data_IF_946480362142
#
_entry.id   IF_946480362142
#
_cell.length_a   1.000
_cell.length_b   1.000
_cell.length_c   1.000
_cell.angle_alpha   90.00
_cell.angle_beta   90.00
_cell.angle_gamma   90.00
#
_symmetry.space_group_name_H-M   'P 1'
#
loop_
_entity.id
_entity.type
_entity.pdbx_description
1 polymer ?
#
# COMPACT_ATOMS: atom_id res chain seq x y z
N UNK A 1 -0.42 34.74 -14.32
CA UNK A 1 0.71 33.35 -14.56
C UNK A 1 0.19 32.33 -15.40
N UNK A 2 1.27 32.13 -16.50
CA UNK A 2 0.80 30.89 -17.63
C UNK A 2 0.76 29.60 -17.19
N UNK A 3 0.32 28.66 -17.96
CA UNK A 3 0.86 27.03 -17.59
C UNK A 3 1.85 26.53 -17.57
N UNK A 4 2.66 27.47 -18.22
CA UNK A 4 4.47 27.18 -18.16
C UNK A 4 4.86 27.22 -17.04
N UNK A 5 4.45 28.23 -16.08
CA UNK A 5 5.11 28.40 -14.53
C UNK A 5 4.51 27.49 -13.88
N UNK A 6 3.81 26.96 -14.10
CA UNK A 6 2.55 26.14 -13.37
C UNK A 6 4.05 24.77 -12.89
N UNK A 7 4.00 24.92 -11.35
CA UNK A 7 4.47 23.47 -10.26
C UNK A 7 3.75 22.49 -10.88
N UNK A 8 4.78 21.43 -11.15
CA UNK A 8 3.96 19.50 -11.24
C UNK A 8 2.34 19.55 -10.27
N UNK A 9 2.76 19.66 -9.34
CA UNK A 9 1.70 19.67 -8.65
C UNK A 9 0.07 20.61 -9.28
N UNK A 10 0.76 21.79 -9.55
CA UNK A 10 -0.60 22.74 -10.11
C UNK A 10 -1.08 22.28 -11.69
N UNK A 11 -0.23 21.73 -12.41
CA UNK A 11 -0.19 20.98 -13.83
C UNK A 11 -1.15 19.57 -13.99
N UNK A 12 -1.07 18.92 -12.72
CA UNK A 12 -1.57 17.55 -12.65
C UNK A 12 -2.72 17.97 -11.90
N UNK A 13 -2.61 19.06 -11.03
CA UNK A 13 -4.19 19.73 -10.71
C UNK A 13 -5.01 19.87 -12.05
N UNK A 14 -4.36 21.12 -12.82
CA UNK A 14 -5.18 21.60 -13.79
C UNK A 14 -5.69 20.18 -14.75
N UNK A 15 -4.91 19.11 -15.15
CA UNK A 15 -5.03 18.22 -16.20
C UNK A 15 -6.18 17.11 -15.31
N UNK A 16 -6.05 17.22 -14.29
CA UNK A 16 -7.06 16.37 -13.39
C UNK A 16 -8.74 16.88 -13.67
N UNK A 17 -8.59 18.38 -13.10
CA UNK A 17 -10.18 19.29 -13.43
C UNK A 17 -10.46 19.12 -14.96
N UNK A 18 -9.70 19.25 -15.73
CA UNK A 18 -9.61 19.10 -17.54
C UNK A 18 -10.27 17.99 -17.52
N UNK A 19 -9.77 17.13 -17.13
CA UNK A 19 -10.54 15.34 -17.55
C UNK A 19 -12.03 15.46 -16.76
N UNK A 20 -12.60 15.91 -15.62
CA UNK A 20 -13.30 16.11 -15.25
C UNK A 20 -14.52 16.81 -16.45
N UNK A 21 -14.10 17.73 -17.00
CA UNK A 21 -14.91 18.64 -17.62
C UNK A 21 -16.11 18.30 -17.96
N UNK A 22 -15.92 17.28 -18.75
CA UNK A 22 -17.21 16.45 -19.55
C UNK A 22 -18.01 15.66 -18.87
N UNK A 23 -17.65 15.82 -17.66
CA UNK A 23 -18.58 14.68 -16.67
C UNK A 23 -19.02 13.28 -16.93
N UNK A 24 -17.40 12.45 -17.39
CA UNK A 24 -16.95 11.33 -17.43
C UNK A 24 -17.92 10.36 -16.73
N UNK A 25 -17.80 9.40 -17.54
CA UNK A 25 -18.36 8.16 -16.20
C UNK A 25 -17.27 7.20 -15.72
N UNK A 26 -15.53 7.55 -16.77
CA UNK A 26 -14.75 6.39 -16.20
C UNK A 26 -13.39 7.55 -16.27
N UNK A 27 -12.41 7.26 -15.72
CA UNK A 27 -11.39 8.77 -14.82
C UNK A 27 -10.76 7.62 -15.51
N UNK A 28 -9.81 7.83 -16.57
CA UNK A 28 -8.54 7.17 -16.48
C UNK A 28 -7.11 7.78 -16.09
N UNK A 29 -6.37 7.22 -15.06
CA UNK A 29 -5.22 8.20 -14.76
C UNK A 29 -4.43 7.60 -14.61
N UNK A 30 -2.55 8.34 -15.29
CA UNK A 30 -1.81 7.37 -15.39
C UNK A 30 -0.54 8.14 -13.85
N UNK A 31 0.15 7.53 -13.19
CA UNK A 31 1.40 8.11 -12.27
C UNK A 31 0.46 9.57 -11.79
N UNK A 32 -0.32 9.36 -11.43
CA UNK A 32 -0.91 10.98 -11.31
C UNK A 32 -0.72 11.80 -9.55
N UNK A 33 -0.17 10.57 -9.04
CA UNK A 33 0.40 11.30 -7.93
C UNK A 33 2.03 11.08 -7.96
N UNK A 34 2.52 10.92 -8.53
CA UNK A 34 4.11 10.53 -8.92
C UNK A 34 4.81 11.91 -9.19
N UNK A 35 5.58 11.41 -7.84
CA UNK A 35 6.58 12.56 -7.44
C UNK A 35 6.17 14.21 -7.15
N UNK A 36 5.14 14.04 -6.94
CA UNK A 36 4.42 15.47 -6.12
C UNK A 36 5.13 14.98 -4.45
N UNK A 37 4.58 16.17 -3.63
CA UNK A 37 4.98 16.08 -2.32
C UNK A 37 3.77 15.80 -1.61
N UNK A 38 3.88 15.34 -0.11
CA UNK A 38 2.70 14.85 0.21
C UNK A 38 1.38 15.42 0.75
N UNK A 39 1.53 16.58 0.73
CA UNK A 39 0.22 17.64 0.73
C UNK A 39 -0.05 17.54 -1.10
N UNK A 40 0.33 17.41 -1.86
CA UNK A 40 -0.19 18.05 -3.19
C UNK A 40 -0.56 16.24 -3.86
N UNK A 41 0.01 15.06 -3.06
CA UNK A 41 -0.66 13.89 -3.60
C UNK A 41 -2.05 13.70 -2.28
N UNK A 42 -1.84 14.40 -1.75
CA UNK A 42 -2.91 14.28 -0.67
C UNK A 42 -4.57 14.89 -1.47
N UNK A 43 -4.40 15.92 -1.92
CA UNK A 43 -4.88 16.57 -2.34
C UNK A 43 -5.72 15.73 -3.83
N UNK A 44 -4.66 15.41 -4.57
CA UNK A 44 -5.60 14.73 -5.58
C UNK A 44 -6.19 13.07 -5.18
N UNK A 45 -5.42 12.52 -4.19
CA UNK A 45 -6.07 11.50 -3.70
C UNK A 45 -7.51 11.53 -3.35
N UNK A 46 -7.53 12.81 -2.55
CA UNK A 46 -9.03 13.40 -1.97
C UNK A 46 -9.70 13.69 -2.95
N UNK A 47 -9.54 14.45 -4.18
CA UNK A 47 -10.04 14.57 -5.49
C UNK A 47 -10.83 13.81 -5.98
N UNK A 48 -9.90 12.45 -6.22
CA UNK A 48 -10.34 11.03 -6.90
C UNK A 48 -11.56 10.53 -5.91
N UNK A 49 -11.67 10.56 -4.20
CA UNK A 49 -12.17 9.60 -3.65
C UNK A 49 -13.04 10.42 -3.74
N UNK A 50 -13.92 12.09 -3.86
CA UNK A 50 -14.55 12.38 -3.95
C UNK A 50 -15.67 12.19 -5.27
N UNK A 51 -14.85 12.08 -6.61
CA UNK A 51 -15.31 11.68 -7.62
C UNK A 51 -15.84 9.96 -7.72
N UNK A 52 -15.03 9.28 -6.79
CA UNK A 52 -15.78 8.13 -7.00
C UNK A 52 -17.00 8.33 -5.86
N UNK A 53 -16.92 8.93 -5.04
CA UNK A 53 -17.89 8.85 -4.14
C UNK A 53 -19.33 9.57 -4.79
N UNK A 54 -19.48 10.25 -5.94
CA UNK A 54 -20.15 10.40 -6.69
C UNK A 54 -20.61 9.58 -7.61
N UNK A 55 -20.78 8.91 -7.41
CA UNK A 55 -20.73 7.48 -8.24
C UNK A 55 -19.44 6.90 -9.59
N UNK A 56 -18.71 7.90 -9.86
CA UNK A 56 -17.40 8.05 -10.81
C UNK A 56 -16.68 6.65 -10.54
N UNK A 57 -16.72 6.29 -11.92
CA UNK A 57 -15.84 5.07 -11.93
C UNK A 57 -14.03 5.77 -12.44
N UNK A 58 -13.01 5.35 -11.31
CA UNK A 58 -11.56 5.55 -11.76
C UNK A 58 -10.69 4.40 -11.91
N UNK A 59 -10.32 4.72 -13.03
CA UNK A 59 -9.53 3.28 -13.67
C UNK A 59 -8.00 4.43 -13.08
N UNK A 60 -6.69 3.68 -12.09
CA UNK A 60 -5.61 4.15 -12.20
C UNK A 60 -4.52 3.48 -12.63
N UNK A 61 -3.06 3.74 -13.26
CA UNK A 61 -1.88 3.17 -13.05
C UNK A 61 -1.00 3.68 -12.10
N UNK A 62 -0.38 2.75 -11.09
CA UNK A 62 0.80 3.37 -10.47
C UNK A 62 1.52 2.31 -9.58
N UNK A 63 2.64 2.62 -9.79
CA UNK A 63 3.89 1.69 -8.82
C UNK A 63 3.74 1.89 -7.52
N UNK A 64 2.85 2.84 -7.19
CA UNK A 64 2.82 3.46 -5.37
C UNK A 64 2.18 2.57 -4.80
N UNK A 65 2.45 1.82 -4.33
CA UNK A 65 1.40 0.63 -3.29
C UNK A 65 0.73 1.30 -1.93
N UNK A 66 1.42 2.68 -1.81
CA UNK A 66 0.23 3.13 -0.61
C UNK A 66 -0.67 3.52 -1.34
N UNK A 67 -0.54 3.99 -2.56
CA UNK A 67 -1.44 4.21 -3.43
C UNK A 67 -2.60 3.94 -3.43
N UNK A 68 -2.33 2.45 -3.93
CA UNK A 68 -3.05 1.19 -3.95
C UNK A 68 -3.93 0.84 -2.92
N UNK A 69 -3.31 0.76 -1.86
CA UNK A 69 -4.24 0.87 -0.59
C UNK A 69 -4.76 1.75 0.19
N UNK A 70 -5.07 2.81 -0.61
CA UNK A 70 -5.40 3.98 0.00
C UNK A 70 -7.15 4.19 -1.21
N UNK A 71 -6.73 3.89 -2.50
CA UNK A 71 -7.59 4.61 -3.39
C UNK A 71 -8.22 3.34 -4.09
N UNK A 72 -7.63 2.00 -4.24
CA UNK A 72 -7.99 1.08 -5.09
C UNK A 72 -9.05 -0.12 -4.26
N UNK A 73 -10.15 0.27 -4.86
CA UNK A 73 -10.92 -1.18 -4.43
C UNK A 73 -10.73 -2.93 -5.07
N UNK A 74 -10.14 -2.80 -6.06
CA UNK A 74 -9.40 -3.73 -6.36
C UNK A 74 -8.05 -3.18 -7.08
N UNK A 75 -7.10 -3.86 -7.09
CA UNK A 75 -5.99 -4.17 -7.62
C UNK A 75 -5.94 -5.65 -9.01
N UNK A 76 -5.30 -5.09 -9.63
CA UNK A 76 -4.77 -5.78 -10.88
C UNK A 76 -2.67 -5.68 -10.79
N UNK A 77 -2.02 -6.68 -10.48
CA UNK A 77 -0.68 -6.81 -10.67
C UNK A 77 -0.79 -7.45 -11.72
N UNK A 78 0.07 -6.33 -12.93
CA UNK A 78 0.45 -6.60 -14.35
C UNK A 78 2.18 -6.72 -14.62
N UNK A 79 2.46 -7.98 -15.02
CA UNK A 79 3.93 -8.12 -15.53
C UNK A 79 3.72 -9.00 -16.86
N UNK A 80 4.78 -8.23 -17.81
CA UNK A 80 5.50 -8.55 -19.14
C UNK A 80 3.93 -8.19 -20.00
N UNK A 81 3.02 -7.72 -19.41
CA UNK A 81 2.10 -7.54 -20.52
C UNK A 81 0.56 -8.16 -20.08
N UNK A 82 0.81 -9.24 -18.77
CA UNK A 82 -0.17 -9.99 -18.08
C UNK A 82 -0.61 -9.62 -17.03
N UNK A 83 -1.90 -9.64 -16.91
CA UNK A 83 -2.67 -9.59 -15.40
C UNK A 83 -2.19 -10.98 -15.06
N UNK A 84 -1.75 -11.15 -13.70
CA UNK A 84 -1.37 -11.99 -12.92
C UNK A 84 -2.00 -12.12 -11.94
N UNK A 85 -2.89 -11.39 -11.15
CA UNK A 85 -3.37 -11.59 -9.96
C UNK A 85 -4.03 -10.24 -9.86
N UNK A 86 -5.66 -10.50 -9.51
CA UNK A 86 -6.85 -9.55 -9.36
C UNK A 86 -7.23 -9.77 -7.86
N UNK A 87 -7.31 -8.97 -7.76
CA UNK A 87 -8.21 -9.26 -5.93
C UNK A 87 -7.87 -7.49 -4.98
N UNK A 88 -9.07 -8.01 -4.06
CA UNK A 88 -8.93 -6.48 -3.30
C UNK A 88 -7.73 -6.35 -2.86
N UNK A 89 -7.18 -5.18 -2.15
CA UNK A 89 -5.71 -5.13 -1.32
C UNK A 89 -5.92 -5.37 0.14
N UNK A 90 -7.01 -6.16 0.86
CA UNK A 90 -7.25 -6.44 1.88
C UNK A 90 -7.39 -8.18 1.45
N UNK A 91 -7.44 -8.61 0.44
CA UNK A 91 -7.77 -10.25 0.03
C UNK A 91 -6.16 -10.37 0.02
N UNK A 92 -5.40 -9.86 -0.71
CA UNK A 92 -4.09 -9.56 -0.70
C UNK A 92 -3.33 -10.14 0.15
N UNK A 93 -3.47 -9.04 1.37
CA UNK A 93 -3.13 -9.12 2.04
C UNK A 93 -2.54 -10.38 3.35
N UNK A 94 -4.12 -10.99 3.00
CA UNK A 94 -4.67 -12.10 3.82
C UNK A 94 -4.08 -13.05 3.22
N UNK A 95 -3.74 -13.40 2.15
CA UNK A 95 -3.24 -14.42 1.19
C UNK A 95 -2.02 -14.44 1.05
N UNK A 96 -1.39 -13.63 1.11
CA UNK A 96 -0.04 -13.20 1.00
C UNK A 96 0.64 -13.10 2.67
N UNK A 97 0.13 -12.80 3.77
CA UNK A 97 0.05 -12.64 5.07
C UNK A 97 0.84 -13.40 5.36
N UNK A 98 1.98 -13.05 6.42
CA UNK A 98 2.26 -14.46 7.29
C UNK A 98 1.43 -14.94 8.08
N UNK A 99 0.78 -16.09 8.56
CA UNK A 99 -0.46 -16.23 9.73
C UNK A 99 1.13 -16.10 10.82
N UNK A 100 1.79 -15.13 11.52
CA UNK A 100 2.17 -15.46 12.51
C UNK A 100 2.08 -14.42 13.21
N UNK A 101 2.55 -14.23 14.74
CA UNK A 101 2.50 -12.46 15.99
C UNK A 101 3.89 -12.66 16.25
N UNK A 102 4.36 -11.41 15.95
CA UNK A 102 5.67 -11.20 16.82
C UNK A 102 5.44 -10.60 18.12
N UNK A 103 6.17 -10.68 19.30
CA UNK A 103 5.46 -10.41 20.19
C UNK A 103 7.20 -9.45 20.44
N UNK A 104 7.04 -8.23 21.56
CA UNK A 104 8.24 -7.45 21.80
C UNK A 104 8.03 -7.59 23.41
N UNK A 105 8.81 -8.05 24.17
CA UNK A 105 8.55 -7.92 25.32
C UNK A 105 10.07 -7.85 26.06
N UNK A 106 9.90 -7.41 27.26
CA UNK A 106 11.19 -7.01 28.23
C UNK A 106 11.33 -8.29 29.35
N UNK A 107 12.93 -8.82 29.12
CA UNK A 107 13.70 -10.07 29.64
C UNK A 107 14.82 -9.32 30.59
N UNK A 108 14.74 -9.31 31.82
CA UNK A 108 15.81 -8.48 32.75
C UNK A 108 16.38 -7.27 32.22
N UNK A 109 15.45 -6.02 31.85
CA UNK A 109 15.43 -5.20 31.42
C UNK A 109 15.66 -5.16 30.18
N UNK A 110 16.04 -6.22 29.19
CA UNK A 110 16.14 -6.13 27.68
C UNK A 110 15.36 -6.06 26.93
N UNK A 111 15.42 -5.78 26.22
CA UNK A 111 14.42 -5.70 24.91
C UNK A 111 14.25 -7.07 24.05
N UNK A 112 13.92 -8.11 24.07
CA UNK A 112 13.55 -9.39 23.79
C UNK A 112 12.51 -9.07 22.83
N UNK A 113 12.30 -10.38 21.83
CA UNK A 113 11.16 -10.58 20.70
C UNK A 113 10.68 -12.21 20.35
N UNK A 114 9.89 -12.83 20.11
CA UNK A 114 9.01 -13.72 20.30
C UNK A 114 8.29 -13.65 18.87
N UNK A 115 8.50 -14.91 17.92
CA UNK A 115 7.23 -15.20 16.89
C UNK A 115 6.46 -15.99 17.25
N UNK A 116 5.25 -16.19 17.23
CA UNK A 116 4.41 -17.52 17.07
C UNK A 116 3.57 -17.62 15.92
N UNK A 117 2.98 -18.94 15.83
CA UNK A 117 2.13 -19.26 14.61
C UNK A 117 0.79 -18.32 14.91
N UNK A 118 0.54 -18.00 14.09
CA UNK A 118 -1.41 -17.62 14.52
C UNK A 118 -2.31 -18.44 14.38
N UNK A 119 -1.66 -19.82 13.97
CA UNK A 119 -3.00 -21.18 13.64
C UNK A 119 -2.56 -21.31 15.15
N UNK A 120 -3.75 -21.89 15.49
CA UNK A 120 -3.97 -22.58 16.99
C UNK A 120 -3.14 -21.50 18.21
N UNK A 121 -2.83 -20.40 18.19
CA UNK A 121 -1.99 -18.95 19.23
C UNK A 121 -3.18 -19.58 20.30
N UNK A 122 -4.68 -19.10 20.15
CA UNK A 122 -5.10 -19.39 21.25
C UNK A 122 -4.86 -20.96 22.31
N UNK A 123 -3.82 -21.70 22.08
CA UNK A 123 -3.48 -22.64 22.66
C UNK A 123 -1.94 -22.90 22.58
N UNK A 124 -1.22 -21.92 21.82
CA UNK A 124 0.11 -22.10 22.58
C UNK A 124 0.31 -21.84 23.92
N UNK A 125 0.89 -22.76 24.91
CA UNK A 125 1.66 -22.85 25.86
C UNK A 125 2.57 -21.43 26.24
N UNK A 126 3.24 -21.69 25.46
CA UNK A 126 4.87 -20.56 25.42
C UNK A 126 4.32 -19.55 25.00
N UNK A 127 3.40 -19.31 24.14
CA UNK A 127 2.83 -17.48 23.89
C UNK A 127 2.56 -17.14 24.85
N UNK A 128 0.69 -18.16 25.37
CA UNK A 128 0.63 -17.66 27.33
C UNK A 128 1.70 -17.79 28.06
N UNK A 129 2.66 -18.37 27.91
CA UNK A 129 3.36 -18.31 29.21
C UNK A 129 3.91 -16.95 29.15
N UNK A 130 5.11 -16.48 28.02
CA UNK A 130 4.97 -15.27 27.67
C UNK A 130 4.23 -14.26 28.19
N UNK A 131 3.22 -14.21 28.14
CA UNK A 131 2.07 -12.73 28.33
C UNK A 131 1.84 -12.86 29.33
N UNK A 132 1.86 -14.19 30.29
CA UNK A 132 1.88 -14.46 31.69
C UNK A 132 3.02 -13.97 32.64
N UNK A 133 4.57 -14.23 32.45
CA UNK A 133 5.59 -14.03 32.56
C UNK A 133 6.44 -12.72 32.61
N UNK A 134 6.68 -12.49 31.44
CA UNK A 134 6.94 -11.37 30.73
C UNK A 134 6.26 -9.68 30.56
N UNK A 135 7.04 -8.82 30.80
CA UNK A 135 6.50 -7.97 30.23
C UNK A 135 6.28 -7.81 28.86
N UNK A 136 4.81 -7.42 28.44
CA UNK A 136 4.88 -7.08 27.17
C UNK A 136 5.05 -5.56 26.46
N UNK A 137 5.81 -5.39 25.87
CA UNK A 137 5.55 -3.81 24.87
C UNK A 137 4.62 -3.67 23.88
N UNK A 138 4.91 -4.84 22.93
CA UNK A 138 4.11 -4.85 21.50
C UNK A 138 3.80 -6.23 21.18
N UNK A 139 2.38 -6.02 20.63
CA UNK A 139 2.31 -7.25 19.66
C UNK A 139 1.40 -7.19 18.06
N UNK A 140 2.21 -7.47 17.37
CA UNK A 140 1.88 -7.45 15.46
C UNK A 140 1.35 -8.47 15.55
N UNK A 141 0.57 -8.66 14.33
CA UNK A 141 0.87 -10.00 13.38
C UNK A 141 0.74 -9.30 12.52
N UNK A 142 2.23 -11.00 11.96
CA UNK A 142 3.06 -10.85 10.49
C UNK A 142 1.82 -10.33 9.01
N UNK A 143 1.48 -9.11 8.99
CA UNK A 143 1.14 -8.18 8.08
C UNK A 143 2.01 -8.37 6.71
N UNK A 144 1.71 -8.64 5.48
CA UNK A 144 2.78 -7.80 4.80
C UNK A 144 2.03 -6.71 3.98
N UNK A 145 3.13 -5.99 3.60
CA UNK A 145 2.66 -4.61 2.74
C UNK A 145 2.50 -4.58 0.98
N UNK A 146 1.99 -4.30 1.01
CA UNK A 146 1.16 -4.46 -0.85
C UNK A 146 2.93 -4.09 -1.85
N UNK A 147 4.06 -3.56 -1.11
CA UNK A 147 5.22 -3.60 -1.77
C UNK A 147 5.86 -5.10 -1.65
N UNK A 148 5.55 -5.87 -0.42
CA UNK A 148 5.95 -7.24 -0.41
C UNK A 148 5.46 -8.20 -1.08
N UNK A 149 4.12 -7.76 -1.46
CA UNK A 149 2.97 -8.86 -2.21
C UNK A 149 3.48 -8.58 -3.93
N UNK A 150 4.04 -6.86 -4.03
CA UNK A 150 4.38 -7.30 -5.39
C UNK A 150 5.44 -7.89 -5.52
N UNK A 151 6.72 -7.87 -4.81
CA UNK A 151 7.67 -8.91 -4.90
C UNK A 151 7.12 -10.38 -5.35
N UNK A 152 6.57 -10.87 -4.05
CA UNK A 152 6.67 -12.12 -4.20
C UNK A 152 5.87 -12.72 -5.23
N UNK A 153 4.35 -11.60 -6.17
CA UNK A 153 3.98 -11.86 -7.09
C UNK A 153 4.42 -11.67 -8.56
N UNK A 154 4.73 -10.47 -8.57
CA UNK A 154 5.84 -10.36 -9.48
C UNK A 154 6.92 -11.44 -9.66
N UNK A 155 7.32 -11.89 -8.57
CA UNK A 155 9.06 -12.57 -8.76
C UNK A 155 10.08 -11.57 -9.23
N UNK A 156 9.75 -10.78 -8.95
CA UNK A 156 11.02 -9.37 -9.20
C UNK A 156 11.77 -8.93 -7.20
N UNK A 157 12.61 -9.80 -7.43
CA UNK A 157 13.55 -9.30 -5.96
C UNK A 157 13.59 -7.61 -6.18
N UNK A 158 13.68 -7.17 -5.34
CA UNK A 158 13.64 -5.66 -4.90
C UNK A 158 15.22 -5.55 -4.67
N UNK A 159 15.96 -5.33 -5.54
CA UNK A 159 17.69 -5.18 -5.22
C UNK A 159 17.33 -3.53 -4.96
N UNK A 160 16.62 -2.75 -3.84
CA UNK A 160 17.03 -1.52 -4.02
C UNK A 160 18.68 -1.25 -3.66
N UNK A 161 19.12 -0.47 -5.14
CA UNK A 161 20.27 0.78 -4.99
C UNK A 161 20.97 0.93 -6.28
N UNK A 162 20.51 2.36 -6.11
CA UNK A 162 20.78 3.03 -7.24
C UNK A 162 22.43 2.87 -7.72
N UNK A 163 22.56 3.35 -9.05
CA UNK A 163 23.32 4.31 -9.87
C UNK A 163 23.91 3.69 -11.31
N UNK A 164 24.03 4.95 -12.17
CA UNK A 164 24.94 5.14 -12.94
C UNK A 164 24.49 4.78 -14.27
N UNK A 165 24.19 5.77 -15.40
CA UNK A 165 24.94 5.80 -16.55
C UNK A 165 24.28 4.68 -17.65
N UNK A 166 23.57 5.02 -18.90
CA UNK A 166 24.33 5.76 -20.35
C UNK A 166 23.17 6.70 -20.64
#
# INVERSE_FOLDING_TARGET
VKVGEFSKGMKVRLNFVRAMLNSPRVLFLDEVTNGLDPKNARIIKDMIAEYRERGGTVFLTTHLMNDVEQLCDRVAFCVDGKLIEISTPRDLKLKYGRREVKVEYRENGSLASAVFPLDGIGFNEDFHNLLKTAEVETIHSGETSMEEIFIIVTGVELNGQPDQAD
#
